data_IF_194434698125
#
_entry.id   IF_194434698125
#
_cell.length_a   1.000
_cell.length_b   1.000
_cell.length_c   1.000
_cell.angle_alpha   90.00
_cell.angle_beta   90.00
_cell.angle_gamma   90.00
#
_symmetry.space_group_name_H-M   'P 1'
#
loop_
_entity.id
_entity.type
_entity.pdbx_description
1 polymer ?
#
# COMPACT_ATOMS: atom_id res chain seq x y z
N UNK A 1 -56.16 9.86 27.97
CA UNK A 1 -54.93 9.44 28.45
C UNK A 1 -54.12 9.35 27.51
N UNK A 2 -53.12 10.12 27.04
CA UNK A 2 -51.83 9.50 25.84
C UNK A 2 -51.27 8.59 26.57
N UNK A 3 -50.95 7.65 26.53
CA UNK A 3 -49.72 6.62 26.56
C UNK A 3 -48.73 6.98 25.66
N UNK A 4 -47.56 7.78 26.12
CA UNK A 4 -46.56 8.01 25.00
C UNK A 4 -45.45 6.75 25.67
N UNK A 5 -45.26 6.27 25.32
CA UNK A 5 -44.35 4.88 25.21
C UNK A 5 -42.67 5.36 25.08
N UNK A 6 -42.39 5.96 26.35
CA UNK A 6 -40.80 6.53 26.80
C UNK A 6 -39.89 5.08 26.53
N UNK A 7 -39.09 5.64 25.04
CA UNK A 7 -37.99 5.09 24.30
C UNK A 7 -36.67 5.21 25.09
N UNK A 8 -36.54 4.91 25.92
CA UNK A 8 -35.02 5.13 26.76
C UNK A 8 -33.86 5.09 25.77
N UNK A 9 -33.38 6.34 25.47
CA UNK A 9 -32.23 6.45 24.72
C UNK A 9 -30.87 6.39 24.86
N UNK A 10 -30.43 5.40 25.45
CA UNK A 10 -29.31 5.41 25.85
C UNK A 10 -27.97 5.37 25.14
N UNK A 11 -27.03 6.38 25.57
CA UNK A 11 -26.20 7.46 24.49
C UNK A 11 -24.91 6.22 23.95
N UNK A 12 -25.18 6.40 22.77
CA UNK A 12 -23.71 5.45 22.35
C UNK A 12 -22.38 6.35 21.98
N UNK A 13 -21.59 6.14 22.29
CA UNK A 13 -20.35 6.33 22.08
C UNK A 13 -19.47 5.93 21.14
N UNK A 14 -18.91 5.96 19.83
CA UNK A 14 -18.08 6.00 19.37
C UNK A 14 -16.35 6.69 19.45
N UNK A 15 -15.38 5.39 19.63
CA UNK A 15 -14.02 6.18 19.72
C UNK A 15 -13.54 5.43 18.73
N UNK A 16 -12.78 6.28 17.79
CA UNK A 16 -11.81 5.75 16.51
C UNK A 16 -10.26 5.87 16.89
N UNK A 17 -9.18 4.81 17.03
CA UNK A 17 -7.89 5.20 17.23
C UNK A 17 -7.31 5.62 15.89
N UNK A 18 -6.46 6.85 15.77
CA UNK A 18 -5.74 7.12 14.47
C UNK A 18 -4.65 6.22 14.10
N UNK A 19 -3.83 5.28 15.75
CA UNK A 19 -2.48 4.84 15.43
C UNK A 19 -2.98 3.50 15.43
N UNK A 20 -4.28 2.69 15.76
CA UNK A 20 -4.63 1.29 16.03
C UNK A 20 -4.06 0.68 14.78
N UNK A 21 -4.63 0.97 13.72
CA UNK A 21 -4.04 0.41 12.43
C UNK A 21 -2.39 0.28 11.64
N UNK A 22 -2.06 1.28 12.30
CA UNK A 22 -0.17 1.21 12.04
C UNK A 22 0.69 0.17 13.07
N UNK A 23 0.14 0.33 14.53
CA UNK A 23 0.80 -0.39 15.58
C UNK A 23 0.42 -1.95 15.01
N UNK A 24 -0.74 -2.18 15.33
CA UNK A 24 -1.03 -3.94 14.66
C UNK A 24 -0.42 -4.26 13.43
N UNK A 25 0.07 -3.04 12.24
CA UNK A 25 0.73 -4.00 11.41
C UNK A 25 2.01 -3.55 11.52
N UNK A 26 2.65 -2.67 12.23
CA UNK A 26 4.33 -2.98 12.82
C UNK A 26 4.40 -4.14 13.64
N UNK A 27 3.34 -4.36 14.47
CA UNK A 27 3.42 -5.73 15.49
C UNK A 27 3.69 -6.95 14.55
N UNK A 28 2.66 -6.91 13.68
CA UNK A 28 2.35 -8.00 12.47
C UNK A 28 3.94 -8.37 11.43
N UNK A 29 4.69 -7.03 11.07
CA UNK A 29 5.57 -7.68 10.91
C UNK A 29 6.93 -7.70 11.65
N UNK A 30 6.82 -7.65 13.13
CA UNK A 30 7.74 -8.03 14.26
C UNK A 30 7.82 -9.48 14.11
N UNK A 31 6.57 -9.79 14.60
CA UNK A 31 6.45 -11.04 14.55
C UNK A 31 6.68 -11.99 13.02
N UNK A 32 6.24 -11.16 12.13
CA UNK A 32 6.81 -12.09 10.86
C UNK A 32 8.68 -12.40 10.87
N UNK A 33 9.35 -11.23 11.07
CA UNK A 33 10.63 -10.83 11.35
C UNK A 33 11.25 -12.26 12.12
N UNK A 34 10.47 -12.65 13.17
CA UNK A 34 10.93 -12.94 14.13
C UNK A 34 10.27 -14.75 13.70
N UNK A 35 9.69 -15.01 12.69
CA UNK A 35 8.90 -16.30 12.67
C UNK A 35 7.58 -16.69 13.34
N UNK A 36 7.05 -15.98 14.05
CA UNK A 36 5.69 -16.11 15.41
C UNK A 36 4.86 -16.06 14.11
N UNK A 37 4.14 -17.13 14.28
CA UNK A 37 2.54 -17.56 13.87
C UNK A 37 2.53 -17.19 12.56
N UNK A 38 3.95 -17.23 11.64
CA UNK A 38 4.07 -17.50 10.22
C UNK A 38 3.40 -18.72 10.10
N UNK A 39 2.57 -19.04 8.80
CA UNK A 39 1.77 -19.35 8.85
C UNK A 39 1.74 -20.45 6.58
N UNK A 40 2.43 -19.66 6.56
CA UNK A 40 3.14 -20.18 5.04
C UNK A 40 4.80 -19.39 4.40
N UNK A 41 5.31 -20.38 3.68
CA UNK A 41 6.68 -19.93 3.63
C UNK A 41 7.23 -19.57 1.73
N UNK A 42 7.18 -18.60 1.32
CA UNK A 42 7.84 -18.52 0.20
C UNK A 42 9.26 -18.53 -0.17
N UNK A 43 9.06 -19.25 -1.57
CA UNK A 43 10.62 -19.26 -2.27
C UNK A 43 10.70 -18.24 -3.25
N UNK A 44 11.72 -17.29 -2.92
CA UNK A 44 12.27 -16.60 -4.13
C UNK A 44 13.63 -16.19 -4.21
N UNK A 45 13.34 -16.76 -5.46
CA UNK A 45 14.42 -17.63 -6.28
C UNK A 45 15.59 -18.36 -5.04
N UNK A 46 14.70 -19.08 -4.84
CA UNK A 46 15.36 -19.94 -3.86
C UNK A 46 15.86 -20.00 -2.49
N UNK A 47 15.30 -18.46 -2.13
CA UNK A 47 15.39 -18.32 -0.84
C UNK A 47 13.93 -18.15 0.12
N UNK A 48 13.89 -18.80 1.09
CA UNK A 48 12.87 -18.74 1.99
C UNK A 48 12.58 -17.44 2.76
N UNK A 49 11.03 -17.19 2.75
CA UNK A 49 10.89 -16.22 3.16
C UNK A 49 9.16 -16.45 3.92
N UNK A 50 9.45 -16.71 5.36
CA UNK A 50 8.37 -16.75 6.27
C UNK A 50 7.08 -15.43 5.95
N UNK A 51 6.13 -15.90 5.71
CA UNK A 51 5.05 -14.98 5.93
C UNK A 51 3.44 -15.29 6.89
N UNK A 52 2.74 -14.54 6.85
CA UNK A 52 1.38 -14.42 7.01
C UNK A 52 0.26 -14.76 5.96
N UNK A 53 -0.43 -15.43 5.55
CA UNK A 53 -1.21 -15.80 4.90
C UNK A 53 -2.50 -14.60 4.92
N UNK A 54 -2.85 -14.30 5.81
CA UNK A 54 -3.87 -12.96 5.91
C UNK A 54 -2.91 -11.80 5.39
N UNK A 55 -1.82 -11.67 5.68
CA UNK A 55 -1.36 -9.85 5.53
C UNK A 55 -0.97 -10.08 3.94
N UNK A 56 -0.63 -11.04 3.26
CA UNK A 56 -0.25 -11.53 1.66
C UNK A 56 -1.41 -11.59 0.78
N UNK A 57 -2.82 -12.05 1.52
CA UNK A 57 -3.88 -12.32 0.90
C UNK A 57 -4.80 -11.05 0.75
N UNK A 58 -4.46 -9.56 2.20
CA UNK A 58 -5.30 -8.79 2.01
C UNK A 58 -4.12 -8.16 1.13
N UNK A 59 -2.95 -7.86 1.12
CA UNK A 59 -2.38 -7.00 0.13
C UNK A 59 -1.85 -7.32 -1.36
N UNK A 60 -2.17 -8.39 -2.01
CA UNK A 60 -2.41 -8.94 -3.11
C UNK A 60 -3.30 -9.80 -3.53
N UNK A 61 -3.53 -9.44 -5.39
CA UNK A 61 -4.43 -10.68 -5.41
C UNK A 61 -3.68 -11.81 -5.69
N UNK A 62 -2.77 -11.83 -6.75
CA UNK A 62 -1.88 -13.51 -6.83
C UNK A 62 -1.71 -14.07 -5.32
N UNK A 63 -1.60 -13.84 -3.96
CA UNK A 63 -1.17 -14.23 -2.87
C UNK A 63 -3.08 -15.13 -2.43
N UNK A 64 -3.55 -13.70 -2.61
CA UNK A 64 -5.33 -14.61 -2.06
C UNK A 64 -5.55 -15.71 -2.64
N UNK A 65 -5.39 -15.28 -4.76
CA UNK A 65 -5.88 -17.09 -5.35
C UNK A 65 -5.02 -17.91 -5.16
N UNK A 66 -3.66 -17.74 -5.03
CA UNK A 66 -2.40 -19.18 -4.68
C UNK A 66 -3.44 -19.74 -3.16
N UNK A 67 -3.30 -18.65 -2.87
CA UNK A 67 -3.92 -19.16 -1.09
C UNK A 67 -5.27 -19.92 -1.13
N UNK A 68 -6.13 -19.24 -1.76
CA UNK A 68 -7.71 -20.29 -1.90
C UNK A 68 -7.59 -21.16 -2.82
N UNK A 69 -6.61 -21.29 -3.95
CA UNK A 69 -5.88 -22.69 -4.32
C UNK A 69 -5.67 -24.06 -3.42
N UNK A 70 -4.73 -22.97 -2.66
CA UNK A 70 -4.22 -24.55 -1.89
C UNK A 70 -5.71 -24.59 -0.43
N UNK A 71 -6.19 -25.43 -0.73
CA UNK A 71 -7.00 -25.99 -0.09
C UNK A 71 -6.42 -27.08 0.96
N UNK A 72 -5.31 -26.80 1.76
CA UNK A 72 -4.71 -27.70 2.25
C UNK A 72 -6.10 -28.43 3.38
N UNK A 73 -5.84 -29.82 3.01
CA UNK A 73 -6.60 -31.08 3.59
C UNK A 73 -6.28 -30.82 4.69
N UNK A 74 -6.95 -30.93 6.22
CA UNK A 74 -6.27 -30.99 7.45
C UNK A 74 -5.36 -32.35 7.71
N UNK A 75 -4.23 -31.57 8.50
CA UNK A 75 -2.99 -32.34 8.29
C UNK A 75 -1.70 -32.03 7.03
N UNK A 76 -2.48 -31.13 6.31
CA UNK A 76 -0.81 -30.81 5.12
C UNK A 76 -0.13 -30.01 6.18
N UNK A 77 1.14 -30.15 5.77
CA UNK A 77 2.56 -29.63 6.01
C UNK A 77 2.46 -28.09 5.73
N UNK A 78 2.90 -27.08 6.00
CA UNK A 78 2.75 -25.44 5.95
C UNK A 78 3.03 -25.03 4.34
N UNK A 79 2.23 -24.48 3.98
CA UNK A 79 2.38 -24.39 2.38
C UNK A 79 3.23 -23.26 2.24
N UNK A 80 4.16 -24.02 0.87
CA UNK A 80 5.27 -23.45 0.51
C UNK A 80 4.93 -22.96 -1.09
N UNK A 81 4.95 -21.60 -1.39
CA UNK A 81 4.30 -21.00 -2.20
C UNK A 81 5.61 -20.32 -3.25
N UNK A 82 6.13 -21.02 -4.49
CA UNK A 82 7.24 -21.05 -5.21
C UNK A 82 6.72 -19.58 -6.01
N UNK A 83 7.98 -18.47 -5.71
CA UNK A 83 7.27 -17.52 -7.22
C UNK A 83 8.10 -17.69 -8.06
N UNK A 84 7.83 -17.41 -9.25
CA UNK A 84 8.15 -17.70 -10.47
C UNK A 84 9.44 -16.49 -11.08
N UNK A 85 10.41 -16.95 -11.39
CA UNK A 85 11.73 -15.93 -11.67
C UNK A 85 12.11 -14.71 -12.28
N UNK A 86 10.55 -14.27 -12.57
CA UNK A 86 10.31 -12.72 -12.86
C UNK A 86 9.91 -12.24 -11.37
N UNK A 87 9.72 -12.71 -10.56
CA UNK A 87 9.78 -11.84 -9.60
C UNK A 87 11.15 -12.04 -8.56
N UNK A 88 11.33 -11.01 -8.54
CA UNK A 88 13.12 -11.10 -8.44
C UNK A 88 13.17 -10.99 -6.19
N UNK A 89 14.15 -11.11 -5.60
CA UNK A 89 14.27 -10.92 -4.32
C UNK A 89 14.26 -9.37 -4.28
N UNK A 90 14.93 -8.63 -5.05
CA UNK A 90 15.10 -7.27 -5.08
C UNK A 90 13.95 -6.65 -5.66
N UNK A 91 13.13 -7.01 -6.38
CA UNK A 91 11.71 -6.31 -6.32
C UNK A 91 10.91 -6.90 -5.19
N UNK A 92 10.70 -8.07 -4.71
CA UNK A 92 9.49 -8.54 -4.10
C UNK A 92 9.87 -8.12 -2.54
N UNK A 93 11.31 -7.77 -2.13
CA UNK A 93 11.79 -7.40 -0.76
C UNK A 93 11.26 -6.45 -0.28
N UNK A 94 10.75 -4.86 -0.91
CA UNK A 94 10.35 -4.07 -0.57
C UNK A 94 8.93 -3.97 -0.66
N UNK A 95 8.08 -4.40 -1.68
CA UNK A 95 6.88 -5.13 -1.85
C UNK A 95 6.36 -6.19 -0.55
N UNK A 96 6.84 -6.75 -0.06
CA UNK A 96 6.61 -7.66 1.31
C UNK A 96 7.12 -6.61 2.57
N UNK A 97 7.70 -5.57 2.82
CA UNK A 97 8.50 -4.61 3.81
C UNK A 97 6.87 -3.87 3.63
N UNK A 98 6.26 -3.19 1.88
CA UNK A 98 5.23 -2.42 2.29
C UNK A 98 3.71 -2.94 2.50
N UNK A 99 3.67 -4.53 2.07
CA UNK A 99 2.61 -5.16 2.93
C UNK A 99 2.07 -5.21 4.85
N UNK A 100 3.82 -5.27 5.33
CA UNK A 100 3.64 -4.99 6.91
C UNK A 100 4.47 -3.62 7.87
N UNK A 101 4.25 -2.92 6.64
CA UNK A 101 4.66 -1.03 7.61
C UNK A 101 3.68 -0.02 6.65
N UNK A 102 3.31 -0.76 5.21
CA UNK A 102 2.65 0.83 4.60
C UNK A 102 3.89 1.64 4.24
N UNK A 103 4.86 1.66 4.03
CA UNK A 103 6.32 1.98 3.97
C UNK A 103 6.89 1.13 2.63
N UNK A 104 7.07 2.15 1.00
CA UNK A 104 7.52 1.46 0.16
C UNK A 104 9.36 2.02 0.03
N UNK A 105 9.86 1.60 -0.27
CA UNK A 105 11.57 1.70 -0.22
C UNK A 105 11.69 1.50 -1.78
N UNK A 106 12.13 2.94 -2.57
CA UNK A 106 12.81 2.40 -3.84
C UNK A 106 13.85 3.57 -4.01
N UNK A 107 14.38 2.91 -5.03
CA UNK A 107 15.80 3.38 -5.30
C UNK A 107 15.85 3.52 -6.60
N UNK A 108 16.87 4.31 -7.76
CA UNK A 108 17.10 4.03 -9.51
C UNK A 108 17.23 2.53 -9.42
N UNK A 109 18.16 2.03 -8.35
CA UNK A 109 18.94 1.10 -8.75
C UNK A 109 17.81 -0.49 -8.75
N UNK A 110 16.43 -0.07 -7.70
CA UNK A 110 15.56 -1.23 -7.95
C UNK A 110 14.43 -1.57 -8.08
N UNK A 111 13.87 0.40 -8.88
CA UNK A 111 12.58 0.59 -8.93
C UNK A 111 11.96 0.07 -10.45
N UNK A 112 12.53 -0.93 -11.06
CA UNK A 112 12.71 -1.21 -12.20
C UNK A 112 11.64 -2.76 -11.72
N UNK A 113 13.06 -3.46 -10.95
CA UNK A 113 12.45 -4.85 -9.99
C UNK A 113 11.02 -4.95 -9.55
N UNK A 114 11.21 -3.54 -8.26
CA UNK A 114 9.93 -3.53 -8.26
C UNK A 114 8.48 -3.33 -8.60
N UNK A 115 8.52 -2.78 -9.10
CA UNK A 115 7.13 -2.35 -10.43
C UNK A 115 6.81 -3.39 -10.91
N UNK A 116 7.63 -4.45 -11.88
CA UNK A 116 7.68 -5.87 -12.28
C UNK A 116 7.22 -6.81 -11.48
N UNK A 117 7.57 -6.68 -10.26
CA UNK A 117 7.24 -7.79 -9.14
C UNK A 117 5.88 -6.93 -8.53
N UNK A 118 5.47 -5.41 -8.44
CA UNK A 118 4.28 -5.44 -8.03
C UNK A 118 2.96 -5.70 -8.87
N UNK A 119 3.22 -5.80 -10.51
CA UNK A 119 2.45 -5.43 -11.20
C UNK A 119 2.25 -7.17 -11.58
N UNK A 120 2.85 -7.91 -11.47
CA UNK A 120 3.35 -9.16 -11.68
C UNK A 120 2.02 -9.67 -10.51
N UNK A 121 2.88 -9.72 -9.30
CA UNK A 121 1.39 -10.02 -7.91
C UNK A 121 0.34 -9.65 -7.55
N UNK A 122 0.52 -8.64 -8.55
CA UNK A 122 -1.01 -7.42 -8.41
C UNK A 122 -1.22 -7.04 -6.72
N UNK A 123 -0.26 -6.28 -6.18
CA UNK A 123 -0.31 -5.98 -4.96
C UNK A 123 -0.95 -4.58 -5.25
N UNK A 124 -1.87 -4.34 -4.26
CA UNK A 124 -2.98 -3.41 -3.85
C UNK A 124 -2.34 -2.19 -3.31
N UNK A 125 -2.74 -0.52 -3.95
CA UNK A 125 -2.29 0.39 -3.60
C UNK A 125 -1.21 0.63 -4.30
N UNK A 126 -0.35 0.15 -5.31
CA UNK A 126 0.87 0.58 -5.65
C UNK A 126 0.21 1.06 -7.30
N UNK A 127 -1.23 0.93 -7.79
CA UNK A 127 -1.54 1.66 -8.71
C UNK A 127 -1.86 2.87 -9.19
N UNK A 128 -1.60 4.04 -8.38
CA UNK A 128 -1.57 5.26 -8.11
C UNK A 128 -0.70 5.71 -8.90
N UNK A 129 -1.66 6.96 -9.53
CA UNK A 129 -0.77 8.04 -10.48
C UNK A 129 0.94 8.54 -9.59
N UNK A 130 0.67 8.40 -8.24
CA UNK A 130 1.81 8.86 -7.71
C UNK A 130 3.38 7.55 -7.51
N UNK A 131 2.71 6.41 -7.86
CA UNK A 131 3.59 5.38 -8.06
C UNK A 131 4.31 5.61 -9.25
N UNK A 132 3.46 6.00 -10.46
CA UNK A 132 4.28 6.42 -12.12
C UNK A 132 4.61 7.57 -11.92
N UNK A 133 4.38 8.47 -11.12
CA UNK A 133 5.02 10.08 -11.27
C UNK A 133 6.50 9.68 -10.39
N UNK A 134 6.82 8.60 -9.51
CA UNK A 134 7.98 8.66 -8.82
C UNK A 134 9.25 8.11 -9.51
N UNK A 135 7.87 6.71 -10.59
CA UNK A 135 9.11 6.02 -11.29
C UNK A 135 9.44 7.06 -12.27
N UNK A 136 8.68 7.52 -13.25
CA UNK A 136 9.00 8.86 -14.22
C UNK A 136 10.11 9.73 -13.46
N UNK A 137 10.07 10.24 -12.36
CA UNK A 137 11.66 10.91 -11.84
C UNK A 137 12.41 10.58 -11.90
N UNK A 138 12.72 9.08 -11.58
CA UNK A 138 14.04 8.68 -11.36
C UNK A 138 14.31 7.89 -12.02
N UNK A 139 13.33 7.78 -13.40
CA UNK A 139 13.73 7.64 -14.76
C UNK A 139 14.24 8.49 -15.73
N UNK A 140 13.93 9.88 -15.02
CA UNK A 140 14.32 11.10 -16.26
C UNK A 140 15.08 12.07 -15.72
N UNK A 141 15.95 11.61 -14.81
CA UNK A 141 17.16 13.19 -14.50
C UNK A 141 18.06 13.38 -15.15
N UNK A 142 17.38 13.34 -16.82
CA UNK A 142 18.59 13.83 -18.40
C UNK A 142 17.27 14.63 -18.72
N UNK A 143 17.88 16.15 -18.34
CA UNK A 143 17.13 17.70 -18.69
C UNK A 143 15.89 17.60 -19.46
N UNK A 144 14.96 18.79 -18.85
CA UNK A 144 14.89 19.77 -19.60
C UNK A 144 13.18 19.52 -20.44
N UNK A 145 12.01 19.01 -19.61
CA UNK A 145 10.90 19.87 -20.37
C UNK A 145 9.82 19.62 -18.82
N UNK A 146 10.20 20.61 -17.97
CA UNK A 146 9.67 20.16 -16.15
C UNK A 146 8.30 21.30 -15.78
N UNK A 147 7.90 22.27 -16.81
CA UNK A 147 7.48 23.44 -16.45
C UNK A 147 5.39 23.42 -16.58
N UNK A 148 5.44 22.73 -18.10
CA UNK A 148 3.91 22.92 -18.88
C UNK A 148 3.00 21.80 -18.24
N UNK A 149 3.69 20.67 -18.33
CA UNK A 149 3.23 18.85 -17.98
C UNK A 149 2.60 19.63 -16.78
N UNK A 150 3.52 19.72 -15.74
CA UNK A 150 3.28 19.83 -14.42
C UNK A 150 2.36 20.50 -13.53
N UNK A 151 2.44 21.86 -14.28
CA UNK A 151 0.83 22.72 -13.79
C UNK A 151 -0.55 21.62 -14.60
N UNK A 152 -0.53 21.18 -15.93
CA UNK A 152 -1.68 20.42 -16.49
C UNK A 152 -2.29 19.58 -15.32
N UNK A 153 -1.39 18.57 -15.15
CA UNK A 153 -1.68 17.02 -14.12
C UNK A 153 -2.44 17.59 -12.78
N UNK A 154 -1.30 18.11 -11.99
CA UNK A 154 -1.78 19.13 -10.79
C UNK A 154 -2.82 19.57 -10.63
N UNK A 155 -3.47 20.02 -11.67
CA UNK A 155 -5.10 20.15 -11.70
C UNK A 155 -6.10 19.46 -11.67
N UNK A 156 -6.03 18.35 -12.68
CA UNK A 156 -6.34 16.68 -12.57
C UNK A 156 -6.90 16.55 -11.22
N UNK A 157 -5.48 15.91 -9.98
CA UNK A 157 -5.54 15.73 -9.46
C UNK A 157 -6.60 16.82 -7.97
N UNK A 158 -6.18 17.61 -8.08
CA UNK A 158 -7.19 18.70 -7.11
C UNK A 158 -8.32 18.89 -7.62
N UNK A 159 -8.73 19.05 -8.63
CA UNK A 159 -9.92 19.04 -9.61
C UNK A 159 -11.20 18.24 -9.11
N UNK A 160 -10.43 17.27 -9.66
CA UNK A 160 -11.38 15.55 -9.80
C UNK A 160 -10.57 14.57 -9.34
N UNK A 161 -11.15 14.22 -7.68
CA UNK A 161 -11.17 13.35 -6.98
C UNK A 161 -12.08 12.42 -7.54
N UNK A 162 -11.49 10.97 -8.18
CA UNK A 162 -12.37 9.94 -9.02
C UNK A 162 -12.99 9.86 -7.20
N UNK A 163 -14.75 9.68 -7.57
CA UNK A 163 -15.33 9.26 -6.36
C UNK A 163 -14.73 7.65 -5.80
N UNK A 164 -14.57 8.11 -4.67
CA UNK A 164 -14.08 7.21 -3.53
C UNK A 164 -12.78 7.40 -2.62
N UNK A 165 -12.97 8.22 -1.70
CA UNK A 165 -12.25 8.42 -0.11
C UNK A 165 -12.58 9.98 -0.13
N UNK A 166 -13.41 9.58 1.23
CA UNK A 166 -13.51 10.69 2.23
C UNK A 166 -12.02 10.75 2.68
N UNK A 167 -11.37 11.59 2.12
CA UNK A 167 -10.19 12.32 2.33
C UNK A 167 -10.16 12.96 3.40
N UNK A 168 -10.17 13.01 4.77
CA UNK A 168 -10.35 14.46 5.85
C UNK A 168 -9.91 15.55 5.55
N UNK A 169 -10.54 16.49 5.31
CA UNK A 169 -10.69 17.85 5.10
C UNK A 169 -8.83 18.22 5.28
N UNK A 170 -8.07 17.70 6.18
CA UNK A 170 -6.76 17.63 6.75
C UNK A 170 -6.09 17.40 5.70
N UNK A 171 -6.04 16.54 4.68
CA UNK A 171 -5.03 16.24 3.60
C UNK A 171 -5.65 16.72 2.13
N UNK A 172 -6.27 16.91 2.09
CA UNK A 172 -6.72 18.30 1.29
C UNK A 172 -6.09 19.67 1.37
N UNK A 173 -6.31 19.91 2.76
CA UNK A 173 -6.08 20.77 3.23
C UNK A 173 -3.99 21.36 3.00
N UNK A 174 -3.58 19.94 3.52
CA UNK A 174 -2.15 19.79 3.35
C UNK A 174 -1.17 19.95 1.66
N UNK A 175 -2.55 18.85 1.09
CA UNK A 175 -2.28 19.38 -0.60
C UNK A 175 -2.09 20.49 -0.90
N UNK A 176 -3.27 21.05 -0.47
CA UNK A 176 -3.56 22.78 -1.13
C UNK A 176 -2.42 23.41 -0.66
N UNK A 177 -1.85 23.37 0.20
CA UNK A 177 -0.55 24.26 1.09
C UNK A 177 0.59 23.65 0.78
N UNK A 178 0.96 22.61 0.07
CA UNK A 178 2.10 22.04 -0.14
C UNK A 178 2.41 22.53 -1.91
N UNK A 179 0.81 22.82 -2.72
CA UNK A 179 0.43 23.39 -3.84
C UNK A 179 1.07 24.64 -3.85
N UNK A 180 0.33 25.46 -2.65
CA UNK A 180 0.63 27.15 -2.46
C UNK A 180 2.27 27.30 -2.59
N UNK A 181 2.56 26.17 -1.69
CA UNK A 181 4.31 26.58 -0.80
C UNK A 181 5.05 26.26 -2.50
N UNK A 182 4.56 25.43 -3.69
CA UNK A 182 5.49 25.36 -4.69
C UNK A 182 5.23 26.40 -5.41
N UNK A 183 3.78 26.91 -5.55
CA UNK A 183 3.64 28.02 -6.47
C UNK A 183 4.17 29.61 -6.44
N UNK A 184 4.20 29.56 -5.07
CA UNK A 184 5.30 30.83 -4.47
C UNK A 184 6.61 30.60 -4.74
N UNK A 185 7.13 29.58 -4.41
CA UNK A 185 8.67 29.14 -4.21
C UNK A 185 9.12 29.43 -5.94
N UNK A 186 8.06 28.73 -7.34
CA UNK A 186 8.20 29.06 -8.44
C UNK A 186 8.26 30.65 -8.75
N UNK A 187 7.65 31.38 -7.96
CA UNK A 187 7.43 32.49 -8.41
C UNK A 187 8.23 33.56 -8.24
N UNK A 188 9.05 33.21 -6.90
CA UNK A 188 9.99 34.04 -6.56
C UNK A 188 11.54 34.14 -6.96
N UNK A 189 11.90 33.19 -7.93
CA UNK A 189 12.76 32.90 -8.53
C UNK A 189 12.46 32.67 -10.20
#
# INVERSE_FOLDING_TARGET
LKLESSTSYSPVYVYESKVHCANVLLSLEEQRRQGILCDVTLLVEGREVRAHRAVLAASSRYFLQALLGHNGSAGEAEPIINLPDKVTAKGFAPLLQFAYTAKLVISRENIHEVILCADFLGVHNLEDSCFRFLQAQLQNDSEHNRNLIFAQQIKKIVLYPSNTFSLSMHICYLLYRLYLAIMNMLLHH
#
